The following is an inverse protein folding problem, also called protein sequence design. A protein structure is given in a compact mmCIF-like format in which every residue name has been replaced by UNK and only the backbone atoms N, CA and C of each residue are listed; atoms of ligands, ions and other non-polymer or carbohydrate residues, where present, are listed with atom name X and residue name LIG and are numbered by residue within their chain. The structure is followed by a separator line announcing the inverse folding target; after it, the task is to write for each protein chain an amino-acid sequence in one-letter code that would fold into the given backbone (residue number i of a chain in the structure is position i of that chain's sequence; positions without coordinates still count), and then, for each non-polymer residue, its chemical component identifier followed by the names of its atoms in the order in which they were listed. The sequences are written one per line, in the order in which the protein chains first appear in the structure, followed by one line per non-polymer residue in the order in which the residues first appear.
data_IF_035575041735
#
_entry.id   IF_035575041735
#
_cell.length_a   1.000
_cell.length_b   1.000
_cell.length_c   1.000
_cell.angle_alpha   90.00
_cell.angle_beta   90.00
_cell.angle_gamma   90.00
#
_symmetry.space_group_name_H-M   'P 1'
#
loop_
_entity.id
_entity.type
_entity.pdbx_description
1 polymer ?
#
# COMPACT_ATOMS: atom_id res chain seq x y z
N UNK A 1 102.31 -11.04 3.08
CA UNK A 1 101.47 -10.77 2.09
C UNK A 1 100.00 -12.03 2.74
N UNK A 2 100.10 -13.27 3.19
CA UNK A 2 98.97 -13.64 3.63
C UNK A 2 98.41 -13.47 4.93
N UNK A 3 99.02 -12.47 6.02
CA UNK A 3 99.14 -12.46 6.88
C UNK A 3 98.87 -10.83 7.10
N UNK A 4 98.64 -10.66 6.28
CA UNK A 4 98.05 -8.93 6.02
C UNK A 4 96.59 -8.73 5.73
N UNK A 5 96.43 -9.59 4.99
CA UNK A 5 95.21 -10.26 4.27
C UNK A 5 94.20 -10.67 5.55
N UNK A 6 95.19 -11.95 6.39
CA UNK A 6 93.95 -12.47 7.73
C UNK A 6 93.78 -11.30 8.14
N UNK A 7 94.69 -10.13 8.67
CA UNK A 7 94.28 -9.35 9.57
C UNK A 7 93.38 -8.55 9.44
N UNK A 8 93.56 -8.30 8.18
CA UNK A 8 92.06 -6.95 6.90
C UNK A 8 91.12 -7.74 7.41
N UNK A 9 90.94 -9.07 7.03
CA UNK A 9 89.71 -9.92 6.93
C UNK A 9 89.10 -10.27 8.65
N UNK A 10 89.91 -9.78 9.34
CA UNK A 10 89.46 -9.89 11.08
C UNK A 10 88.93 -8.76 11.60
N UNK A 11 89.52 -7.66 10.67
CA UNK A 11 89.16 -6.17 11.26
C UNK A 11 87.76 -6.11 10.75
N UNK A 12 87.34 -6.74 9.20
CA UNK A 12 85.92 -6.37 8.22
C UNK A 12 85.50 -7.57 9.37
N UNK A 13 85.24 -8.55 9.59
CA UNK A 13 84.46 -9.61 10.78
C UNK A 13 84.13 -8.75 11.62
N UNK A 14 85.14 -8.06 12.65
CA UNK A 14 84.87 -7.63 13.72
C UNK A 14 83.93 -6.14 13.89
N UNK A 15 84.14 -5.42 12.74
CA UNK A 15 83.24 -3.99 12.52
C UNK A 15 81.85 -4.52 12.09
N UNK A 16 81.58 -5.96 10.80
CA UNK A 16 80.21 -6.65 10.82
C UNK A 16 79.32 -6.80 11.45
N UNK A 17 80.45 -7.25 12.81
CA UNK A 17 79.80 -8.19 14.14
C UNK A 17 79.03 -7.06 14.96
N UNK A 18 80.10 -6.32 15.26
CA UNK A 18 79.41 -5.10 16.01
C UNK A 18 77.90 -4.04 15.90
N UNK A 19 78.00 -3.89 14.00
CA UNK A 19 76.91 -3.38 13.22
C UNK A 19 75.53 -4.52 13.31
N UNK A 20 76.37 -5.70 12.96
CA UNK A 20 74.82 -6.57 13.64
C UNK A 20 74.14 -6.57 14.91
N UNK A 21 74.89 -6.94 16.30
CA UNK A 21 74.54 -6.19 17.62
C UNK A 21 74.07 -4.90 17.60
N UNK A 22 74.60 -3.94 17.00
CA UNK A 22 73.84 -2.95 17.31
C UNK A 22 72.15 -2.99 16.15
N UNK A 23 72.16 -3.43 14.88
CA UNK A 23 70.86 -3.60 14.47
C UNK A 23 69.90 -4.56 15.19
N UNK A 24 70.37 -5.24 15.63
CA UNK A 24 69.30 -6.78 16.78
C UNK A 24 69.21 -5.66 17.71
N UNK A 25 70.08 -5.03 18.59
CA UNK A 25 69.38 -4.12 19.19
C UNK A 25 68.35 -3.29 19.00
N UNK A 26 68.67 -2.54 18.23
CA UNK A 26 67.80 -1.68 17.51
C UNK A 26 66.04 -2.22 17.46
N UNK A 27 66.13 -3.92 16.40
CA UNK A 27 65.24 -4.56 16.18
C UNK A 27 64.26 -4.75 17.43
N UNK A 28 65.00 -5.25 18.76
CA UNK A 28 64.36 -5.46 20.25
C UNK A 28 64.16 -4.12 20.98
N UNK A 29 64.72 -3.02 20.90
CA UNK A 29 63.85 -1.72 20.95
C UNK A 29 62.18 -1.72 20.34
N UNK A 30 62.20 -1.47 18.94
CA UNK A 30 61.40 -1.18 17.88
C UNK A 30 60.34 -1.87 18.41
N UNK A 31 60.55 -3.38 17.81
CA UNK A 31 59.29 -4.24 18.41
C UNK A 31 58.65 -3.78 19.60
N UNK A 32 58.98 -3.14 20.36
CA UNK A 32 58.38 -3.04 21.82
C UNK A 32 57.34 -1.98 21.32
N UNK A 33 57.18 -1.12 20.36
CA UNK A 33 56.16 -0.14 20.09
C UNK A 33 55.72 -0.12 18.77
N UNK A 34 56.05 -0.54 17.86
CA UNK A 34 55.89 -1.50 16.73
C UNK A 34 54.45 -2.25 16.17
N UNK A 35 54.43 -3.12 17.49
CA UNK A 35 53.55 -3.91 17.47
C UNK A 35 52.04 -3.07 18.38
N UNK A 36 52.69 -2.21 19.18
CA UNK A 36 51.27 -2.05 20.30
C UNK A 36 50.67 -0.71 19.65
N UNK A 37 51.11 0.02 18.32
CA UNK A 37 51.02 0.80 17.70
C UNK A 37 49.52 0.99 16.88
N UNK A 38 49.56 -0.15 16.36
CA UNK A 38 48.45 -1.01 15.11
C UNK A 38 46.95 -0.81 16.46
N UNK A 39 47.39 -1.42 17.67
CA UNK A 39 46.70 -2.54 18.45
C UNK A 39 45.91 -1.04 18.64
N UNK A 40 46.48 0.08 19.12
CA UNK A 40 46.16 1.17 20.27
C UNK A 40 45.64 2.02 18.96
N UNK A 41 45.36 2.78 17.56
CA UNK A 41 45.07 2.70 16.52
C UNK A 41 43.72 2.05 16.26
N UNK A 42 43.88 0.35 16.28
CA UNK A 42 42.14 0.10 15.82
C UNK A 42 41.36 0.19 17.11
N UNK A 43 41.81 0.05 18.45
CA UNK A 43 41.07 0.42 19.60
C UNK A 43 40.01 1.93 19.36
N UNK A 44 41.28 3.09 19.49
CA UNK A 44 40.84 4.29 19.42
C UNK A 44 39.76 4.26 17.92
N UNK A 45 39.86 3.84 16.59
CA UNK A 45 38.88 3.42 15.78
C UNK A 45 37.82 2.91 16.23
N UNK A 46 38.06 1.91 17.03
CA UNK A 46 36.71 0.91 16.75
C UNK A 46 35.82 1.71 18.12
N UNK A 47 36.38 2.32 19.29
CA UNK A 47 35.98 2.69 20.14
C UNK A 47 34.78 4.66 19.27
N UNK A 48 35.52 4.93 18.40
CA UNK A 48 34.89 6.23 18.06
C UNK A 48 33.89 5.63 16.87
N UNK A 49 34.06 5.17 16.12
CA UNK A 49 32.96 4.30 15.74
C UNK A 49 31.67 3.36 16.25
N UNK A 50 31.84 2.73 17.63
CA UNK A 50 30.62 2.84 18.43
C UNK A 50 29.98 3.73 18.99
N UNK A 51 31.08 5.08 19.70
CA UNK A 51 29.92 6.21 20.03
C UNK A 51 29.56 6.87 19.22
N UNK A 52 30.38 7.28 17.66
CA UNK A 52 29.25 7.95 16.55
C UNK A 52 28.38 7.51 16.26
N UNK A 53 28.21 5.59 16.53
CA UNK A 53 26.97 4.88 15.94
C UNK A 53 25.63 5.44 17.27
N UNK A 54 26.33 4.62 18.34
CA UNK A 54 25.44 5.36 19.24
C UNK A 54 24.52 6.87 19.48
N UNK A 55 25.59 7.79 19.24
CA UNK A 55 24.82 9.12 19.59
C UNK A 55 23.68 9.06 17.89
N UNK A 56 24.12 8.70 16.60
CA UNK A 56 23.25 8.18 15.70
C UNK A 56 22.01 7.99 15.65
N UNK A 57 22.22 6.79 16.56
CA UNK A 57 20.97 5.93 16.98
C UNK A 57 20.07 6.79 17.64
N UNK A 58 20.89 7.52 18.99
CA UNK A 58 19.85 8.21 19.92
C UNK A 58 19.14 9.52 18.77
N UNK A 59 20.12 10.07 18.10
CA UNK A 59 19.26 11.22 17.36
C UNK A 59 17.93 10.85 16.45
N UNK A 60 18.45 9.40 16.32
CA UNK A 60 17.05 8.80 15.31
C UNK A 60 16.31 8.20 16.02
N UNK A 61 16.10 8.32 17.12
CA UNK A 61 14.84 8.01 18.33
C UNK A 61 13.87 8.43 18.35
N UNK A 62 13.75 9.85 18.30
CA UNK A 62 12.49 10.41 17.89
C UNK A 62 11.61 10.10 16.68
N UNK A 63 12.22 9.29 15.49
CA UNK A 63 11.49 9.45 14.08
C UNK A 63 11.12 7.95 14.68
N UNK A 64 11.96 6.94 15.29
CA UNK A 64 11.75 5.30 15.51
C UNK A 64 10.38 6.03 16.60
N UNK A 65 10.24 6.19 17.62
CA UNK A 65 9.00 6.66 18.86
C UNK A 65 7.89 6.84 17.97
N UNK A 66 8.02 7.85 17.06
CA UNK A 66 6.60 8.78 16.52
C UNK A 66 6.28 7.47 15.33
N UNK A 67 6.99 6.65 14.70
CA UNK A 67 6.33 5.68 13.63
C UNK A 67 6.06 4.51 14.60
N UNK A 68 6.39 4.22 16.20
CA UNK A 68 5.73 3.16 16.80
C UNK A 68 4.73 3.33 17.06
N UNK A 69 4.43 4.72 17.34
CA UNK A 69 3.09 5.72 17.74
C UNK A 69 1.90 5.69 16.59
N UNK A 70 2.25 5.85 15.37
CA UNK A 70 1.61 6.12 14.46
C UNK A 70 1.01 4.96 13.89
N UNK A 71 2.23 3.66 14.22
CA UNK A 71 1.76 1.89 14.02
C UNK A 71 0.76 2.21 14.89
N UNK A 72 0.97 2.04 16.16
CA UNK A 72 -0.50 1.83 17.23
C UNK A 72 -1.76 2.52 17.13
N UNK A 73 -1.27 3.73 17.06
CA UNK A 73 -2.70 4.49 16.17
C UNK A 73 -3.39 3.87 14.76
N UNK A 74 -2.68 3.27 14.28
CA UNK A 74 -3.53 3.12 12.88
C UNK A 74 -4.08 1.69 13.32
N UNK A 75 -3.71 0.48 14.23
CA UNK A 75 -3.80 -0.14 15.08
C UNK A 75 -5.57 -0.02 15.52
N UNK A 76 -5.18 0.74 16.55
CA UNK A 76 -6.62 1.09 17.20
C UNK A 76 -7.67 1.77 16.39
N UNK A 77 -7.06 2.67 15.36
CA UNK A 77 -8.49 2.87 14.20
C UNK A 77 -9.07 1.88 13.59
N UNK A 78 -8.28 0.79 13.19
CA UNK A 78 -8.79 -0.52 12.13
C UNK A 78 -9.86 -0.80 13.32
N UNK A 79 -8.92 -1.42 14.32
CA UNK A 79 -9.66 -2.10 15.38
C UNK A 79 -11.06 -1.24 15.53
N UNK A 80 -11.34 -0.08 16.17
CA UNK A 80 -12.40 0.59 16.08
C UNK A 80 -13.26 0.92 14.84
N UNK A 81 -13.06 0.95 13.60
CA UNK A 81 -13.74 0.71 12.71
C UNK A 81 -13.96 -0.39 12.24
N UNK A 82 -13.03 -1.28 12.71
CA UNK A 82 -13.95 -2.84 12.38
C UNK A 82 -15.39 -3.40 13.49
N UNK A 83 -15.00 -3.26 14.36
CA UNK A 83 -16.42 -2.70 15.38
C UNK A 83 -17.55 -2.50 14.80
N UNK A 84 -17.46 -1.38 14.44
CA UNK A 84 -18.12 -0.34 13.83
C UNK A 84 -19.28 -0.96 13.01
N UNK A 85 -17.92 -1.41 12.02
CA UNK A 85 -18.97 -2.15 10.43
C UNK A 85 -19.40 -3.67 11.25
N UNK A 86 -18.72 -4.38 12.31
CA UNK A 86 -19.21 -5.46 12.45
C UNK A 86 -20.87 -5.45 12.87
N UNK A 87 -20.56 -4.35 13.63
CA UNK A 87 -21.52 -3.98 14.63
C UNK A 87 -22.86 -3.56 13.37
N UNK A 88 -22.92 -2.85 12.60
CA UNK A 88 -23.23 -2.28 11.51
C UNK A 88 -24.09 -3.17 10.76
N UNK A 89 -23.06 -4.46 10.30
CA UNK A 89 -23.45 -5.70 9.17
C UNK A 89 -24.43 -6.32 10.40
N UNK A 90 -24.63 -6.64 11.49
CA UNK A 90 -25.48 -6.91 12.39
C UNK A 90 -26.87 -6.25 12.43
N UNK A 91 -26.44 -5.31 12.92
CA UNK A 91 -28.02 -4.30 12.57
C UNK A 91 -28.35 -4.58 11.31
N UNK A 92 -27.88 -4.41 10.25
CA UNK A 92 -28.43 -4.68 8.63
C UNK A 92 -28.99 -6.04 8.54
N UNK A 93 -28.55 -6.95 9.13
CA UNK A 93 -28.65 -8.41 9.31
C UNK A 93 -30.09 -8.83 9.74
N UNK A 94 -30.11 -8.57 11.38
CA UNK A 94 -31.60 -8.23 11.58
C UNK A 94 -32.50 -7.41 11.11
N UNK A 95 -32.67 -6.16 10.82
CA UNK A 95 -34.10 -5.53 10.37
C UNK A 95 -33.10 -4.69 9.20
N UNK A 96 -33.10 -5.41 8.07
CA UNK A 96 -32.50 -5.28 6.40
C UNK A 96 -33.69 -3.81 5.82
N UNK A 97 -34.86 -4.28 6.23
CA UNK A 97 -35.88 -2.96 5.68
C UNK A 97 -35.82 -1.27 6.26
N UNK A 98 -35.41 -1.38 7.64
CA UNK A 98 -34.85 0.13 8.48
C UNK A 98 -34.14 0.50 8.19
N UNK A 99 -33.10 -0.45 7.78
CA UNK A 99 -31.22 0.51 6.90
C UNK A 99 -31.59 0.67 5.95
N UNK A 100 -32.84 0.85 4.69
CA UNK A 100 -33.18 2.01 3.48
C UNK A 100 -32.14 3.24 3.89
N UNK A 101 -31.64 2.94 2.89
CA UNK A 101 -30.97 4.43 2.27
C UNK A 101 -32.00 6.04 2.00
N UNK A 102 -31.81 6.84 2.83
CA UNK A 102 -33.07 7.77 2.64
C UNK A 102 -32.37 8.05 0.93
N UNK A 103 -33.22 7.63 0.39
CA UNK A 103 -33.40 8.14 -1.18
C UNK A 103 -34.15 9.21 -1.63
N UNK A 104 -33.70 10.09 -2.27
CA UNK A 104 -34.71 10.83 -2.91
C UNK A 104 -35.38 10.74 -4.19
N UNK A 105 -35.34 9.53 -4.52
CA UNK A 105 -36.50 8.98 -5.39
C UNK A 105 -37.30 8.08 -4.34
N UNK A 106 -38.09 8.44 -5.23
CA UNK A 106 -39.67 7.45 -4.65
C UNK A 106 -39.69 6.22 -4.54
N UNK A 107 -38.92 5.42 -6.07
CA UNK A 107 -38.64 4.49 -5.95
C UNK A 107 -37.27 4.29 -6.74
N UNK A 108 -36.29 3.33 -6.54
CA UNK A 108 -35.31 2.93 -7.17
C UNK A 108 -35.04 1.69 -7.18
N UNK A 109 -34.62 1.15 -8.40
CA UNK A 109 -34.30 -0.25 -8.23
C UNK A 109 -34.16 -1.22 -9.78
N UNK A 110 -33.98 -2.43 -9.54
CA UNK A 110 -33.50 -2.95 -11.19
C UNK A 110 -34.75 -3.12 -11.91
N UNK A 111 -35.02 -2.99 -13.09
CA UNK A 111 -36.28 -3.21 -14.31
C UNK A 111 -35.34 -3.96 -15.07
N UNK A 112 -36.07 -4.80 -15.81
CA UNK A 112 -35.80 -5.46 -17.10
C UNK A 112 -36.86 -4.30 -18.17
N UNK A 113 -35.83 -4.03 -19.43
CA UNK A 113 -36.92 -3.17 -20.50
C UNK A 113 -36.48 -3.72 -21.56
N UNK A 114 -37.88 -3.65 -22.16
CA UNK A 114 -38.07 -4.31 -23.42
C UNK A 114 -37.76 -3.59 -24.62
N UNK A 115 -36.32 -3.82 -24.92
CA UNK A 115 -35.91 -3.33 -26.27
C UNK A 115 -36.39 -3.77 -27.48
N UNK A 116 -36.39 -2.98 -28.62
CA UNK A 116 -36.52 -3.61 -30.48
C UNK A 116 -35.21 -4.11 -30.48
N UNK A 117 -34.93 -5.10 -31.24
CA UNK A 117 -33.67 -5.52 -31.82
C UNK A 117 -33.81 -5.59 -33.56
N UNK A 118 -32.69 -5.15 -34.23
CA UNK A 118 -32.97 -5.11 -35.43
C UNK A 118 -33.32 -6.46 -36.01
N UNK A 119 -34.29 -6.35 -36.87
CA UNK A 119 -34.62 -7.65 -37.65
C UNK A 119 -33.06 -8.62 -38.18
N UNK A 120 -33.18 -9.95 -37.93
CA UNK A 120 -34.22 -10.80 -37.52
C UNK A 120 -34.70 -11.13 -36.23
N UNK A 121 -33.77 -10.56 -34.93
CA UNK A 121 -33.36 -10.57 -33.85
C UNK A 121 -35.01 -10.67 -32.75
N UNK A 122 -35.78 -9.81 -33.47
CA UNK A 122 -37.04 -9.66 -32.37
C UNK A 122 -36.86 -8.73 -31.05
N UNK A 123 -37.68 -9.02 -29.85
CA UNK A 123 -37.25 -8.30 -29.13
C UNK A 123 -36.06 -8.88 -27.97
N UNK A 124 -35.57 -8.01 -27.07
CA UNK A 124 -34.60 -8.85 -25.71
C UNK A 124 -35.24 -7.65 -24.87
N UNK A 125 -35.43 -8.50 -23.52
CA UNK A 125 -34.88 -7.81 -22.27
C UNK A 125 -33.92 -7.52 -21.34
N UNK A 126 -33.22 -6.40 -21.23
CA UNK A 126 -31.92 -5.87 -20.80
C UNK A 126 -32.17 -4.75 -19.66
N UNK A 127 -31.45 -5.51 -18.78
CA UNK A 127 -31.89 -4.69 -17.01
C UNK A 127 -31.33 -3.43 -17.18
N UNK A 128 -31.86 -2.33 -16.75
CA UNK A 128 -31.67 -1.32 -16.06
C UNK A 128 -31.70 -0.78 -15.04
N UNK A 129 -31.01 -0.35 -14.21
CA UNK A 129 -31.23 0.71 -12.79
C UNK A 129 -32.29 2.09 -12.74
N UNK A 130 -33.19 2.04 -12.54
CA UNK A 130 -34.03 3.01 -12.77
C UNK A 130 -34.74 3.77 -11.89
N UNK A 131 -34.80 5.16 -11.54
CA UNK A 131 -34.81 5.88 -10.30
C UNK A 131 -36.20 6.74 -10.90
N UNK A 132 -37.19 6.76 -10.06
CA UNK A 132 -38.44 7.54 -10.24
C UNK A 132 -38.41 8.81 -9.67
N UNK A 133 -38.37 9.61 -9.53
CA UNK A 133 -39.31 10.64 -8.70
C UNK A 133 -40.16 11.64 -8.68
N UNK A 134 -41.44 11.34 -7.90
CA UNK A 134 -42.53 11.57 -7.69
C UNK A 134 -42.84 12.86 -7.80
N UNK A 135 -42.45 13.92 -7.19
CA UNK A 135 -42.44 15.46 -7.07
C UNK A 135 -42.06 15.79 -8.73
N UNK A 136 -41.19 15.80 -9.67
CA UNK A 136 -40.79 16.06 -10.61
C UNK A 136 -41.50 15.52 -12.24
N UNK A 137 -42.35 13.97 -11.64
CA UNK A 137 -42.42 12.79 -12.20
C UNK A 137 -41.21 12.27 -13.39
N UNK A 138 -40.39 12.73 -13.29
CA UNK A 138 -39.13 12.74 -14.00
C UNK A 138 -38.67 11.10 -13.27
N UNK A 139 -38.41 10.61 -14.62
CA UNK A 139 -37.73 8.38 -14.62
C UNK A 139 -36.70 8.64 -15.68
N UNK A 140 -35.29 8.57 -14.44
CA UNK A 140 -34.26 8.12 -14.85
C UNK A 140 -34.01 6.56 -15.36
N UNK A 141 -33.20 6.28 -16.48
CA UNK A 141 -32.82 4.71 -16.88
C UNK A 141 -31.53 5.05 -17.33
N UNK A 142 -30.60 4.23 -16.67
CA UNK A 142 -29.46 3.63 -16.69
C UNK A 142 -28.96 2.15 -17.18
N UNK A 143 -28.57 1.64 -18.05
CA UNK A 143 -28.16 0.72 -19.02
C UNK A 143 -27.57 -0.20 -17.39
N UNK A 144 -27.42 -1.86 -17.01
CA UNK A 144 -26.74 -2.07 -16.87
C UNK A 144 -25.69 -2.99 -16.79
N UNK A 145 -24.18 -2.02 -16.89
CA UNK A 145 -23.49 -3.07 -17.40
C UNK A 145 -22.29 -3.87 -16.49
N UNK A 146 -21.93 -5.05 -16.74
CA UNK A 146 -21.44 -5.92 -15.82
C UNK A 146 -19.59 -5.83 -15.22
N UNK A 147 -19.00 -4.86 -16.62
CA UNK A 147 -17.84 -4.36 -16.38
C UNK A 147 -17.80 -3.56 -15.83
N UNK A 148 -18.44 -2.56 -15.63
CA UNK A 148 -18.59 -1.10 -14.94
C UNK A 148 -18.37 -0.47 -14.01
N UNK A 149 -17.73 -1.53 -13.16
CA UNK A 149 -17.31 -0.79 -11.27
C UNK A 149 -17.95 0.27 -10.54
N UNK A 150 -19.31 0.32 -10.84
CA UNK A 150 -20.20 0.69 -10.42
C UNK A 150 -20.45 2.52 -11.14
N UNK A 151 -19.61 3.00 -12.10
CA UNK A 151 -20.13 4.21 -13.07
C UNK A 151 -21.22 3.95 -13.51
N UNK A 152 -22.17 4.94 -13.28
CA UNK A 152 -23.41 5.24 -13.85
C UNK A 152 -23.21 5.75 -15.39
N UNK A 153 -23.62 4.86 -15.74
CA UNK A 153 -23.31 4.91 -17.66
C UNK A 153 -24.13 6.94 -17.91
N UNK A 154 -24.31 7.20 -19.26
CA UNK A 154 -25.10 8.24 -19.82
C UNK A 154 -26.23 7.21 -19.66
N UNK A 155 -27.43 8.16 -19.29
CA UNK A 155 -28.88 7.48 -18.65
C UNK A 155 -29.88 8.59 -19.77
N UNK A 156 -31.09 7.47 -20.17
CA UNK A 156 -31.83 7.82 -20.83
C UNK A 156 -32.85 8.69 -19.11
N UNK A 157 -33.34 9.63 -19.65
CA UNK A 157 -34.09 10.67 -18.68
C UNK A 157 -35.46 11.33 -19.49
N UNK A 158 -37.00 10.85 -18.95
CA UNK A 158 -37.76 11.19 -19.29
C UNK A 158 -38.82 11.31 -18.70
N UNK A 159 -39.91 12.30 -18.83
CA UNK A 159 -41.07 12.89 -17.89
C UNK A 159 -42.21 11.58 -17.74
N UNK A 160 -42.61 11.01 -17.01
CA UNK A 160 -43.68 10.23 -16.38
C UNK A 160 -45.02 10.42 -16.82
N UNK A 161 -46.03 10.28 -17.66
CA UNK A 161 -47.15 10.74 -17.95
C UNK A 161 -48.00 9.56 -17.36
N UNK A 162 -47.99 8.11 -17.79
CA UNK A 162 -48.89 7.17 -17.24
C UNK A 162 -48.04 5.95 -17.28
N UNK A 163 -48.26 4.88 -15.80
CA UNK A 163 -47.95 3.70 -15.89
C UNK A 163 -49.11 3.15 -15.65
N UNK A 164 -49.07 1.94 -16.47
CA UNK A 164 -50.41 1.00 -16.83
C UNK A 164 -50.06 -0.40 -16.24
N UNK A 165 -50.58 -1.43 -14.94
CA UNK A 165 -50.01 -2.71 -14.98
C UNK A 165 -50.90 -3.14 -16.01
N UNK A 166 -49.59 -3.69 -16.62
CA UNK A 166 -49.98 -4.64 -17.36
C UNK A 166 -50.90 -5.95 -16.87
N UNK A 167 -52.00 -6.92 -17.47
CA UNK A 167 -52.58 -8.00 -17.50
C UNK A 167 -51.34 -9.37 -17.12
N UNK A 168 -51.45 -10.25 -16.38
CA UNK A 168 -50.85 -11.44 -16.43
C UNK A 168 -50.52 -12.11 -17.70
N UNK A 169 -52.32 -12.38 -18.43
CA UNK A 169 -52.33 -13.04 -19.70
C UNK A 169 -52.05 -11.99 -21.12
N UNK A 170 -51.52 -10.92 -20.88
CA UNK A 170 -50.93 -10.40 -22.07
C UNK A 170 -49.61 -10.26 -22.31
N UNK A 171 -49.09 -10.88 -21.63
CA UNK A 171 -47.55 -11.13 -21.69
C UNK A 171 -46.91 -12.71 -20.93
N UNK A 172 -46.17 -13.08 -21.04
CA UNK A 172 -45.71 -14.16 -20.90
C UNK A 172 -44.98 -13.84 -19.61
N UNK A 173 -44.59 -12.66 -18.99
CA UNK A 173 -43.93 -12.63 -17.65
C UNK A 173 -44.60 -11.75 -16.71
N UNK A 174 -44.29 -11.98 -15.37
CA UNK A 174 -44.66 -11.00 -14.56
C UNK A 174 -44.32 -9.84 -14.27
N UNK A 175 -45.51 -9.29 -13.34
CA UNK A 175 -44.76 -7.93 -12.49
C UNK A 175 -44.22 -6.99 -14.04
N UNK A 176 -45.31 -6.88 -14.87
CA UNK A 176 -44.69 -5.83 -15.70
C UNK A 176 -45.76 -5.10 -15.84
N UNK A 177 -45.46 -3.56 -16.08
CA UNK A 177 -46.13 -2.34 -16.78
C UNK A 177 -45.83 -1.47 -17.77
N UNK A 178 -46.26 -1.10 -18.27
CA UNK A 178 -46.29 0.05 -19.22
C UNK A 178 -45.54 1.22 -19.11
N UNK A 179 -45.29 2.22 -19.60
CA UNK A 179 -44.75 3.66 -19.65
C UNK A 179 -44.92 4.51 -20.24
N UNK A 180 -45.56 5.32 -20.19
CA UNK A 180 -45.89 6.18 -20.98
C UNK A 180 -45.36 7.62 -20.88
N UNK A 181 -44.54 8.23 -21.73
CA UNK A 181 -43.65 9.38 -22.01
C UNK A 181 -44.47 10.32 -21.88
N UNK A 182 -44.18 11.77 -21.07
CA UNK A 182 -44.78 12.86 -21.54
C UNK A 182 -44.12 13.18 -23.00
N UNK A 183 -44.54 13.66 -24.27
CA UNK A 183 -44.04 14.82 -25.12
C UNK A 183 -43.86 16.02 -24.38
N UNK A 184 -41.99 16.07 -24.91
CA UNK A 184 -41.49 17.44 -24.69
C UNK A 184 -42.26 18.61 -25.10
#
# INVERSE_FOLDING_TARGET
MADIQVEQNRQHFYELSLEYVCKLQEIQERKKFEFVEPMLSFFQGMFTFYHQGHELAKDFNHYKMELQINIQNTRNRFEGTRSEVEELMNKIRQNPKDHKRASQFTAEGYLYVQEKRPPPFGSSWVKHYCMYRKAAKKFNIIPFEHRSGGKLGDGEVFFLKECTRRHTDSIDRRFCFDVEAADR
#
